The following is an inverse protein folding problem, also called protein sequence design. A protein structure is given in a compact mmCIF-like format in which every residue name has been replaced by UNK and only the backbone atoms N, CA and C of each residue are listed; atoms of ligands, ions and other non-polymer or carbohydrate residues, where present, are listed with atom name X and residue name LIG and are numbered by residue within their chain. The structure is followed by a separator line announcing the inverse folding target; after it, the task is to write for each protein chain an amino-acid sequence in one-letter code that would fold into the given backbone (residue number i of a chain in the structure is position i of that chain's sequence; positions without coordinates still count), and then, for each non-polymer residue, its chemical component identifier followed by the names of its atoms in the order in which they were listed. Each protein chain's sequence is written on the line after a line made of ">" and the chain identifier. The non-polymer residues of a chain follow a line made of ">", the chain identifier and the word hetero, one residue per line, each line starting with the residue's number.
data_IF_138116804141
#
_entry.id   IF_138116804141
#
_cell.length_a   1.000
_cell.length_b   1.000
_cell.length_c   1.000
_cell.angle_alpha   90.00
_cell.angle_beta   90.00
_cell.angle_gamma   90.00
#
_symmetry.space_group_name_H-M   'P 1'
#
loop_
_entity.id
_entity.type
_entity.pdbx_description
1 polymer ?
#
# COMPACT_ATOMS: atom_id res chain seq x y z
N UNK A 1 14.49 6.08 8.94
CA UNK A 1 15.70 6.87 9.12
C UNK A 1 16.59 6.80 7.97
N UNK A 2 16.67 7.85 6.80
CA UNK A 2 18.30 7.43 6.29
C UNK A 2 19.22 8.96 6.36
N UNK A 3 20.39 8.64 6.21
CA UNK A 3 21.60 9.30 6.44
C UNK A 3 21.59 9.86 5.12
N UNK A 4 21.44 11.17 4.49
CA UNK A 4 22.00 11.95 3.88
C UNK A 4 23.51 12.84 3.79
N UNK A 5 24.30 13.19 2.65
CA UNK A 5 25.14 13.87 3.00
C UNK A 5 24.85 15.50 2.49
N UNK A 6 24.85 16.50 3.31
CA UNK A 6 24.83 18.08 3.32
C UNK A 6 26.32 18.51 2.67
N UNK A 7 26.19 20.07 1.57
CA UNK A 7 27.33 20.01 1.62
C UNK A 7 28.20 20.79 2.50
N UNK A 8 29.40 21.16 2.45
CA UNK A 8 30.42 20.51 3.19
C UNK A 8 30.75 19.85 4.18
N UNK A 9 30.20 18.65 4.16
CA UNK A 9 30.67 17.05 4.50
C UNK A 9 29.43 16.49 5.31
N UNK A 10 28.98 17.47 6.47
CA UNK A 10 28.03 17.17 7.55
C UNK A 10 26.97 16.08 6.98
N UNK A 11 26.60 15.19 7.89
CA UNK A 11 25.62 14.38 7.92
C UNK A 11 24.27 14.96 8.19
N UNK A 12 23.16 14.41 7.96
CA UNK A 12 21.84 14.63 8.39
C UNK A 12 21.35 13.96 8.23
N UNK A 13 20.34 13.08 9.25
CA UNK A 13 18.94 12.35 9.50
C UNK A 13 17.72 12.73 8.88
N UNK A 14 17.22 12.09 7.82
CA UNK A 14 15.88 12.32 7.60
C UNK A 14 14.67 10.90 7.76
N UNK A 15 13.67 11.35 7.79
CA UNK A 15 12.34 10.00 7.89
C UNK A 15 12.57 9.70 6.20
N UNK A 16 12.41 8.13 5.81
CA UNK A 16 11.71 7.96 4.91
C UNK A 16 11.23 8.47 4.14
N UNK A 17 9.71 8.62 4.86
CA UNK A 17 8.78 9.24 4.23
C UNK A 17 9.54 10.75 3.44
N UNK A 18 9.99 11.26 3.84
CA UNK A 18 10.24 12.79 3.61
C UNK A 18 11.16 12.51 2.00
N UNK A 19 12.39 11.22 2.33
CA UNK A 19 12.85 10.90 1.22
C UNK A 19 12.07 10.51 0.14
N UNK A 20 11.41 9.27 0.54
CA UNK A 20 10.33 9.36 -0.97
C UNK A 20 9.62 10.26 -1.29
N UNK A 21 8.92 10.90 -0.32
CA UNK A 21 7.99 12.19 -0.99
C UNK A 21 8.45 12.71 -2.08
N UNK A 22 10.18 13.72 -1.80
CA UNK A 22 11.34 13.98 -2.22
C UNK A 22 11.37 13.49 -3.95
N UNK A 23 11.07 11.97 -3.59
CA UNK A 23 11.36 10.97 -4.92
C UNK A 23 10.13 11.32 -6.03
N UNK A 24 9.23 11.42 -5.02
CA UNK A 24 7.84 11.50 -5.92
C UNK A 24 7.83 12.62 -6.44
N UNK A 25 8.24 13.75 -6.07
CA UNK A 25 8.14 15.30 -6.87
C UNK A 25 9.22 15.13 -7.71
N UNK A 26 10.26 14.26 -7.77
CA UNK A 26 11.39 14.51 -9.24
C UNK A 26 10.53 13.16 -10.37
N UNK A 27 9.79 12.67 -9.66
CA UNK A 27 9.25 11.72 -10.85
C UNK A 27 8.06 12.09 -11.40
N UNK A 28 7.10 13.19 -10.69
CA UNK A 28 6.62 14.28 -11.56
C UNK A 28 7.27 15.23 -12.55
N UNK A 29 8.33 15.85 -12.22
CA UNK A 29 8.55 16.37 -12.93
C UNK A 29 9.22 16.07 -13.82
N UNK A 30 9.67 14.90 -14.37
CA UNK A 30 10.51 13.60 -15.25
C UNK A 30 8.67 13.52 -16.09
N UNK A 31 7.73 13.62 -15.33
CA UNK A 31 6.74 12.84 -16.07
C UNK A 31 5.88 14.34 -17.03
N UNK A 32 6.48 15.26 -16.18
CA UNK A 32 6.11 16.87 -16.73
C UNK A 32 6.96 17.01 -17.72
N UNK A 33 8.29 16.91 -18.15
CA UNK A 33 9.26 17.24 -19.39
C UNK A 33 9.02 16.26 -20.15
N UNK A 34 8.58 14.81 -20.33
CA UNK A 34 8.53 14.07 -20.83
C UNK A 34 7.03 13.91 -21.89
N UNK A 35 6.07 14.54 -21.16
CA UNK A 35 4.77 14.19 -20.99
C UNK A 35 3.92 15.62 -20.79
N UNK A 36 4.10 16.64 -21.17
CA UNK A 36 3.55 17.93 -20.95
C UNK A 36 2.13 17.94 -20.64
N UNK A 37 1.01 17.17 -21.58
CA UNK A 37 0.09 17.21 -21.47
C UNK A 37 -0.46 16.43 -20.15
N UNK A 38 0.42 15.68 -19.79
CA UNK A 38 0.07 14.91 -18.41
C UNK A 38 -0.49 15.56 -16.79
N UNK A 39 -1.66 15.31 -16.31
CA UNK A 39 -2.06 16.48 -15.26
C UNK A 39 -1.34 15.59 -14.17
N UNK A 40 -1.27 16.26 -13.34
CA UNK A 40 -0.76 16.08 -11.78
C UNK A 40 -2.09 15.61 -11.07
N UNK A 41 -1.75 14.58 -9.64
CA UNK A 41 -2.52 14.32 -8.87
C UNK A 41 -2.20 14.29 -7.31
N UNK A 42 -1.76 13.28 -7.54
CA UNK A 42 -1.27 13.27 -5.73
C UNK A 42 0.06 11.83 -5.27
N UNK A 43 0.92 12.55 -5.05
CA UNK A 43 2.15 11.97 -4.73
C UNK A 43 2.82 11.35 -3.75
N UNK A 44 2.13 10.70 -2.44
CA UNK A 44 2.29 10.62 -1.06
C UNK A 44 3.69 9.13 -1.06
N UNK A 45 4.56 9.48 -0.03
CA UNK A 45 5.05 8.47 0.60
C UNK A 45 3.89 7.33 1.03
N UNK A 46 4.81 5.72 0.92
CA UNK A 46 4.05 4.83 1.49
C UNK A 46 5.18 3.76 2.32
N UNK A 47 4.47 3.34 2.85
CA UNK A 47 5.36 2.09 3.53
C UNK A 47 6.77 1.83 3.28
N UNK A 48 6.93 1.51 2.49
CA UNK A 48 7.88 1.39 1.71
C UNK A 48 7.79 1.91 0.01
N UNK A 49 8.40 3.32 -0.25
CA UNK A 49 8.83 3.83 -1.32
C UNK A 49 7.38 5.04 -1.72
N UNK A 50 7.42 5.24 -3.00
CA UNK A 50 6.18 6.06 -2.88
C UNK A 50 5.01 6.08 -4.30
N UNK A 51 4.06 6.32 -4.81
CA UNK A 51 3.32 6.59 -5.80
C UNK A 51 3.35 8.05 -6.25
N UNK A 52 3.15 7.91 -7.42
CA UNK A 52 2.42 9.27 -7.78
C UNK A 52 1.59 8.53 -8.77
N UNK A 53 0.05 9.44 -9.05
CA UNK A 53 -0.90 9.34 -9.87
C UNK A 53 -1.24 10.17 -11.03
N UNK A 54 -1.11 10.27 -12.12
CA UNK A 54 -1.37 10.60 -13.32
C UNK A 54 -2.55 10.82 -14.07
N UNK A 55 -3.47 11.93 -14.63
CA UNK A 55 -3.85 11.34 -15.71
C UNK A 55 -3.06 12.15 -16.99
N UNK A 56 -3.21 10.32 -17.80
CA UNK A 56 -2.84 10.47 -18.94
C UNK A 56 -3.55 10.01 -20.34
N UNK A 57 -3.16 10.72 -21.26
CA UNK A 57 -3.93 10.26 -22.51
C UNK A 57 -3.67 8.15 -23.18
N UNK A 58 -2.75 8.26 -22.57
CA UNK A 58 -2.30 6.52 -23.31
C UNK A 58 -1.71 6.26 -21.89
N UNK A 59 -1.73 4.98 -21.32
CA UNK A 59 -0.78 4.19 -20.32
C UNK A 59 0.48 3.89 -20.53
N UNK A 60 1.37 4.18 -19.55
CA UNK A 60 2.30 3.95 -19.39
C UNK A 60 3.06 3.11 -19.95
N UNK A 61 3.90 3.02 -21.19
CA UNK A 61 4.56 1.37 -21.55
C UNK A 61 5.53 1.39 -20.45
N UNK A 62 6.28 0.01 -20.88
CA UNK A 62 7.65 -0.32 -20.27
C UNK A 62 9.02 0.70 -20.48
N UNK A 63 8.59 1.27 -22.10
CA UNK A 63 10.20 1.86 -22.39
C UNK A 63 9.60 3.15 -22.43
N UNK A 64 8.32 3.86 -21.59
CA UNK A 64 7.79 5.08 -20.75
C UNK A 64 9.06 4.93 -19.19
N UNK A 65 8.19 3.90 -18.44
CA UNK A 65 8.99 3.69 -17.13
C UNK A 65 10.06 4.11 -17.63
N UNK A 66 10.84 3.24 -18.40
CA UNK A 66 12.41 3.26 -18.58
C UNK A 66 13.19 5.01 -18.76
N UNK A 67 11.97 5.91 -19.56
CA UNK A 67 12.58 6.88 -20.27
C UNK A 67 12.47 7.84 -18.73
N UNK A 68 11.45 7.50 -18.12
CA UNK A 68 11.31 8.37 -16.77
C UNK A 68 12.21 8.01 -15.72
N UNK A 69 12.44 6.77 -15.54
CA UNK A 69 14.01 6.61 -15.27
C UNK A 69 15.12 7.75 -15.51
N UNK A 70 15.44 7.37 -16.52
CA UNK A 70 16.82 8.01 -17.07
C UNK A 70 16.36 9.38 -16.92
N UNK A 71 15.10 10.11 -16.90
CA UNK A 71 14.75 11.80 -16.87
C UNK A 71 15.07 12.01 -15.40
N UNK A 72 14.64 10.98 -14.44
CA UNK A 72 15.02 11.09 -13.08
C UNK A 72 16.05 11.39 -12.89
N UNK A 73 17.02 10.44 -13.22
CA UNK A 73 18.27 10.19 -13.02
C UNK A 73 18.93 11.63 -13.34
N UNK A 74 18.62 12.46 -14.72
CA UNK A 74 19.10 13.97 -14.95
C UNK A 74 18.57 14.80 -13.98
N UNK A 75 17.22 14.80 -13.51
CA UNK A 75 16.97 15.64 -12.61
C UNK A 75 17.72 15.75 -10.98
N UNK A 76 17.97 14.83 -10.90
CA UNK A 76 19.01 14.09 -9.52
C UNK A 76 20.29 15.19 -10.29
N UNK A 77 21.15 14.90 -11.20
CA UNK A 77 22.36 15.43 -11.43
C UNK A 77 22.16 16.92 -11.14
N UNK A 78 21.34 17.29 -12.06
CA UNK A 78 20.81 18.91 -11.79
C UNK A 78 21.03 19.26 -10.56
N UNK A 79 21.14 18.81 -9.12
CA UNK A 79 21.13 18.96 -7.78
C UNK A 79 19.82 20.48 -7.67
N UNK A 80 19.04 20.53 -8.35
CA UNK A 80 17.68 22.18 -8.18
C UNK A 80 17.36 21.95 -6.73
N UNK A 81 17.35 23.15 -6.20
CA UNK A 81 17.40 23.56 -5.21
C UNK A 81 15.37 23.63 -4.54
N UNK A 82 15.46 22.71 -3.94
CA UNK A 82 13.75 22.88 -3.56
C UNK A 82 13.37 23.86 -2.70
N UNK A 83 12.29 24.40 -2.80
CA UNK A 83 12.09 25.58 -1.92
C UNK A 83 10.59 25.38 -1.54
N UNK A 84 9.81 25.65 -0.59
CA UNK A 84 8.70 26.11 0.16
C UNK A 84 8.79 27.62 -0.26
N UNK A 85 7.07 27.43 -0.40
CA UNK A 85 6.11 28.93 -0.03
C UNK A 85 4.83 28.81 -0.04
N UNK A 86 4.16 29.64 0.20
CA UNK A 86 2.84 29.97 0.26
C UNK A 86 2.11 31.09 -0.80
N UNK A 87 0.98 30.50 -0.67
CA UNK A 87 -0.32 31.43 -1.41
C UNK A 87 -1.57 31.59 -0.87
N UNK A 88 -1.93 33.09 -0.98
CA UNK A 88 -3.21 33.15 -0.72
C UNK A 88 -4.03 32.31 -1.66
N UNK A 89 -5.40 31.62 -1.49
CA UNK A 89 -6.35 30.77 -2.66
C UNK A 89 -6.35 30.99 -3.39
N UNK A 90 -6.67 32.40 -3.89
CA UNK A 90 -7.02 32.99 -5.33
C UNK A 90 -5.55 32.62 -6.22
N UNK A 91 -4.41 33.26 -5.87
CA UNK A 91 -3.19 33.09 -6.04
C UNK A 91 -2.82 32.04 -6.25
N UNK A 92 -3.29 30.61 -5.60
CA UNK A 92 -2.44 29.31 -5.75
C UNK A 92 -3.98 28.74 -7.10
N UNK A 93 -4.79 29.19 -7.12
CA UNK A 93 -5.92 28.71 -7.90
C UNK A 93 -5.33 28.83 -8.98
N UNK A 94 -4.97 30.17 -9.23
CA UNK A 94 -4.73 31.14 -10.79
C UNK A 94 -3.45 30.25 -11.26
N UNK A 95 -1.86 30.61 -9.94
CA UNK A 95 -1.10 29.67 -9.97
C UNK A 95 -1.30 27.89 -11.52
N UNK A 96 -2.55 27.22 -10.66
CA UNK A 96 -2.41 25.81 -11.05
C UNK A 96 -3.65 26.42 -12.46
N UNK A 97 -4.10 27.03 -12.61
CA UNK A 97 -4.62 27.37 -13.83
C UNK A 97 -4.04 27.53 -15.00
N UNK A 98 -2.71 28.44 -14.53
CA UNK A 98 -1.93 29.24 -15.50
C UNK A 98 -0.83 27.50 -15.98
N UNK A 99 -0.90 26.65 -14.66
CA UNK A 99 -0.14 25.58 -15.35
C UNK A 99 -1.43 24.15 -15.67
N UNK A 100 -2.61 24.35 -15.82
CA UNK A 100 -3.18 23.69 -16.43
C UNK A 100 -3.60 22.37 -15.71
N UNK A 101 -3.65 21.92 -14.10
CA UNK A 101 -3.60 21.13 -13.55
C UNK A 101 -5.01 21.30 -12.69
N UNK A 102 -5.50 20.78 -13.08
CA UNK A 102 -7.11 21.03 -12.49
C UNK A 102 -7.47 20.29 -11.18
N UNK A 103 -6.62 18.79 -11.20
CA UNK A 103 -6.96 17.96 -10.25
C UNK A 103 -6.26 18.63 -8.70
N UNK A 104 -5.22 20.10 -9.09
CA UNK A 104 -4.91 20.45 -7.78
C UNK A 104 -6.10 21.84 -7.44
N UNK A 105 -6.75 22.28 -8.36
CA UNK A 105 -7.43 23.18 -8.50
C UNK A 105 -8.52 22.84 -7.54
N UNK A 106 -8.61 21.58 -7.59
CA UNK A 106 -9.93 20.64 -6.90
C UNK A 106 -9.36 19.96 -5.37
N UNK A 107 -8.23 20.19 -5.45
CA UNK A 107 -7.95 19.97 -3.97
C UNK A 107 -7.46 20.79 -3.06
N UNK A 108 -7.38 22.53 -3.57
CA UNK A 108 -7.57 23.37 -3.06
C UNK A 108 -8.63 23.70 -2.75
N UNK A 109 -9.80 24.04 -3.99
CA UNK A 109 -11.07 24.04 -2.90
C UNK A 109 -11.38 23.34 -2.39
N UNK A 110 -10.98 21.99 -1.73
CA UNK A 110 -11.84 21.26 -0.98
C UNK A 110 -11.26 21.33 0.37
N UNK A 111 -10.26 22.20 0.53
CA UNK A 111 -9.00 22.59 1.53
C UNK A 111 -10.54 23.47 2.53
N UNK A 112 -10.43 23.47 3.92
CA UNK A 112 -10.93 24.60 4.72
C UNK A 112 -10.85 25.31 4.68
N UNK A 113 -10.80 26.93 4.87
CA UNK A 113 -11.27 28.27 5.09
C UNK A 113 -10.45 28.34 5.76
N UNK A 114 -8.91 29.33 5.66
CA UNK A 114 -7.86 29.73 6.58
C UNK A 114 -6.89 28.86 6.76
N UNK A 115 -6.97 27.46 6.01
CA UNK A 115 -5.98 26.39 5.75
C UNK A 115 -4.62 27.25 4.89
N UNK A 116 -3.82 27.43 5.31
CA UNK A 116 -2.03 27.41 4.69
C UNK A 116 -2.06 26.52 3.38
N UNK A 117 -2.05 27.15 2.59
CA UNK A 117 -1.99 26.63 1.13
C UNK A 117 -0.38 26.67 0.62
N UNK A 118 0.81 25.38 0.55
CA UNK A 118 1.97 25.53 0.34
C UNK A 118 2.61 24.76 -0.79
N UNK A 119 3.16 25.19 -1.44
CA UNK A 119 4.18 24.73 -2.59
C UNK A 119 5.60 24.67 -2.38
N UNK A 120 5.62 23.49 -2.92
CA UNK A 120 7.25 23.30 -3.36
C UNK A 120 7.60 23.54 -4.79
N UNK A 121 8.82 24.20 -5.15
CA UNK A 121 9.28 24.46 -6.14
C UNK A 121 10.62 23.77 -6.07
N UNK A 122 10.80 23.04 -7.47
CA UNK A 122 12.58 22.25 -7.80
C UNK A 122 12.64 22.92 -9.60
N UNK A 123 13.27 23.58 -9.36
CA UNK A 123 13.56 24.20 -10.88
C UNK A 123 12.22 24.84 -11.60
N UNK A 124 12.36 24.52 -12.59
CA UNK A 124 10.74 25.30 -13.55
C UNK A 124 9.51 24.43 -12.62
N UNK A 125 9.61 22.78 -12.32
CA UNK A 125 8.46 22.42 -11.58
C UNK A 125 7.87 22.89 -10.23
N UNK A 126 6.92 22.89 -10.06
CA UNK A 126 5.77 23.47 -8.79
C UNK A 126 5.04 22.41 -8.54
N UNK A 127 4.29 22.47 -7.51
CA UNK A 127 3.54 21.61 -6.74
C UNK A 127 2.82 21.43 -5.55
N UNK A 128 1.44 21.42 -5.46
CA UNK A 128 0.73 21.81 -4.23
C UNK A 128 1.15 20.75 -3.28
N UNK A 129 1.57 20.93 -1.88
CA UNK A 129 2.53 20.09 -1.14
C UNK A 129 2.68 20.67 0.11
N UNK A 130 2.25 19.87 0.97
CA UNK A 130 2.61 20.40 2.54
C UNK A 130 3.77 19.63 2.98
N UNK A 131 4.93 19.21 2.02
CA UNK A 131 5.78 18.63 2.67
C UNK A 131 6.17 17.88 3.67
N UNK A 132 7.02 17.06 4.18
CA UNK A 132 8.78 18.26 4.05
C UNK A 132 9.14 17.68 2.83
N UNK A 133 10.48 18.22 2.33
CA UNK A 133 11.39 17.69 1.41
C UNK A 133 12.42 17.58 1.49
N UNK A 134 13.24 17.10 0.88
CA UNK A 134 14.90 18.09 0.74
C UNK A 134 15.07 18.88 0.74
N UNK A 135 16.43 19.44 0.92
CA UNK A 135 16.97 20.37 0.36
C UNK A 135 17.05 20.64 -1.10
N UNK A 136 17.78 19.81 -1.79
CA UNK A 136 17.46 19.82 -3.24
C UNK A 136 17.42 18.49 -3.72
N UNK A 137 17.15 18.12 -4.96
CA UNK A 137 17.02 16.71 -6.08
C UNK A 137 18.16 16.03 -5.98
N UNK A 138 19.48 16.94 -5.89
CA UNK A 138 20.81 15.42 -5.73
C UNK A 138 21.51 14.99 -4.83
N UNK A 139 20.70 14.94 -3.33
CA UNK A 139 20.26 14.47 -2.40
C UNK A 139 19.65 13.06 -2.14
N UNK A 140 18.51 13.27 -3.46
CA UNK A 140 18.11 11.26 -3.65
C UNK A 140 19.57 11.11 -4.54
N UNK A 141 19.20 9.50 -4.55
CA UNK A 141 21.03 8.84 -4.90
C UNK A 141 20.80 7.41 -6.02
N UNK A 142 19.88 6.80 -5.12
CA UNK A 142 19.46 5.33 -5.87
C UNK A 142 18.09 5.74 -6.28
N UNK A 143 17.46 5.43 -7.47
CA UNK A 143 16.11 5.29 -7.82
C UNK A 143 15.60 4.24 -8.60
N UNK A 144 14.50 3.53 -8.30
CA UNK A 144 13.61 2.31 -9.42
C UNK A 144 12.47 2.16 -9.07
N UNK A 145 11.96 2.75 -10.23
CA UNK A 145 10.36 1.99 -10.71
C UNK A 145 9.92 1.33 -10.87
N UNK A 146 9.10 0.40 -9.50
CA UNK A 146 8.99 -1.09 -9.05
C UNK A 146 7.70 -1.49 -10.07
N UNK A 147 6.45 -0.56 -9.98
CA UNK A 147 5.19 -1.59 -10.75
C UNK A 147 4.28 0.28 -11.45
N UNK A 148 3.69 -0.05 -12.32
CA UNK A 148 2.28 0.80 -12.81
C UNK A 148 1.17 0.13 -12.66
N UNK A 149 0.17 0.70 -12.46
CA UNK A 149 -1.28 0.16 -12.19
C UNK A 149 -2.03 1.27 -12.57
N UNK A 150 -3.23 1.08 -13.01
CA UNK A 150 -4.29 1.61 -12.66
C UNK A 150 -4.71 2.13 -11.55
N UNK A 151 -5.61 3.63 -11.21
CA UNK A 151 -5.76 3.96 -10.15
C UNK A 151 -7.24 4.69 -10.33
N UNK A 152 -8.12 4.81 -9.31
CA UNK A 152 -9.37 5.83 -9.85
C UNK A 152 -8.76 7.20 -8.57
N UNK A 153 -9.61 8.14 -9.59
CA UNK A 153 -9.37 9.63 -8.79
C UNK A 153 -9.88 9.28 -7.29
N UNK A 154 -9.41 9.61 -6.16
CA UNK A 154 -9.60 9.58 -4.57
C UNK A 154 -10.25 8.08 -4.47
N UNK A 155 -9.83 7.26 -5.26
CA UNK A 155 -10.09 5.70 -4.60
C UNK A 155 -11.59 5.81 -5.26
N UNK A 156 -12.54 6.34 -6.14
CA UNK A 156 -14.04 6.21 -6.21
C UNK A 156 -13.87 5.71 -7.88
N UNK A 157 -14.36 4.23 -7.92
CA UNK A 157 -14.50 3.56 -9.43
C UNK A 157 -15.16 4.72 -10.43
N UNK A 158 -16.53 5.41 -9.92
CA UNK A 158 -17.19 6.08 -10.81
C UNK A 158 -16.48 7.25 -11.22
N UNK A 159 -14.93 7.46 -10.81
CA UNK A 159 -14.35 8.95 -10.78
C UNK A 159 -12.93 8.33 -12.31
N UNK A 160 -12.78 9.51 -12.50
CA UNK A 160 -11.39 8.67 -14.04
C UNK A 160 -10.46 7.91 -13.51
N UNK A 161 -10.13 6.90 -14.77
CA UNK A 161 -8.57 5.82 -13.99
C UNK A 161 -7.58 6.71 -14.32
N UNK A 162 -6.40 6.79 -13.78
CA UNK A 162 -5.56 7.51 -13.27
C UNK A 162 -4.45 6.17 -13.51
N UNK A 163 -3.42 6.87 -14.62
CA UNK A 163 -2.35 5.64 -14.01
C UNK A 163 -1.16 5.93 -12.87
N UNK A 164 -0.89 5.04 -12.44
CA UNK A 164 -0.53 5.12 -10.71
C UNK A 164 1.22 4.50 -11.55
N UNK A 165 2.11 4.96 -11.27
CA UNK A 165 3.60 4.77 -11.01
C UNK A 165 3.76 4.58 -9.44
N UNK A 166 4.54 3.24 -9.65
CA UNK A 166 4.95 3.37 -8.15
C UNK A 166 6.91 3.72 -8.40
N UNK A 167 7.75 3.63 -7.26
CA UNK A 167 8.96 3.31 -6.73
C UNK A 167 9.41 3.65 -5.74
N UNK A 168 10.60 3.07 -5.78
CA UNK A 168 11.42 2.85 -4.01
C UNK A 168 12.89 4.34 -4.65
N UNK A 169 13.54 4.60 -3.16
CA UNK A 169 14.59 5.21 -3.56
C UNK A 169 15.56 4.85 -2.17
N UNK A 170 17.05 4.91 -2.50
CA UNK A 170 17.54 4.84 -1.33
C UNK A 170 18.93 5.40 -1.07
N UNK A 171 19.44 6.13 -0.26
CA UNK A 171 20.66 6.78 -0.17
C UNK A 171 21.64 6.38 -1.07
N UNK A 172 21.83 5.25 -1.08
CA UNK A 172 23.11 4.51 -1.93
C UNK A 172 22.85 3.50 -2.31
N UNK A 173 23.56 3.45 -3.87
CA UNK A 173 23.26 2.18 -4.71
C UNK A 173 23.24 0.52 -4.25
N UNK A 174 23.85 0.49 -3.24
CA UNK A 174 23.76 -1.14 -2.74
C UNK A 174 22.52 -1.21 -1.84
N UNK A 175 22.23 -0.08 -0.86
CA UNK A 175 20.90 -0.51 -0.28
C UNK A 175 19.83 -0.45 -1.43
N UNK A 176 19.44 -0.01 -2.68
CA UNK A 176 18.37 -0.14 -3.62
C UNK A 176 18.90 -1.41 -3.96
N UNK A 177 20.30 -2.17 -4.60
CA UNK A 177 20.28 -3.49 -4.85
C UNK A 177 19.81 -4.22 -4.21
N UNK A 178 20.23 -4.45 -2.67
CA UNK A 178 19.71 -5.52 -1.79
C UNK A 178 18.35 -5.30 -1.25
N UNK A 179 18.02 -3.68 -1.72
CA UNK A 179 16.26 -4.15 -1.88
C UNK A 179 15.58 -5.27 -3.06
N UNK A 180 16.15 -5.01 -4.10
CA UNK A 180 15.52 -5.30 -5.21
C UNK A 180 16.01 -7.06 -4.98
N UNK A 181 17.40 -7.25 -4.80
CA UNK A 181 17.54 -8.12 -5.01
C UNK A 181 16.27 -9.34 -3.55
N UNK A 182 16.01 -8.56 -2.32
CA UNK A 182 14.28 -9.16 -1.79
C UNK A 182 13.99 -9.67 -1.97
N UNK A 183 13.15 -8.38 -2.92
CA UNK A 183 11.84 -8.52 -3.71
C UNK A 183 12.26 -9.37 -4.77
N UNK A 184 12.97 -9.95 -5.34
CA UNK A 184 12.86 -10.89 -6.33
C UNK A 184 13.02 -12.11 -5.47
N UNK A 185 13.59 -11.86 -4.15
CA UNK A 185 13.72 -13.68 -3.99
C UNK A 185 12.40 -13.35 -3.33
N UNK A 186 11.59 -12.46 -2.69
CA UNK A 186 10.08 -12.66 -2.27
C UNK A 186 8.79 -13.26 -3.40
N UNK A 187 9.21 -12.81 -4.78
CA UNK A 187 8.27 -13.08 -6.03
C UNK A 187 8.51 -14.39 -5.89
N UNK A 188 9.81 -15.39 -6.50
CA UNK A 188 10.11 -16.17 -6.21
C UNK A 188 9.76 -17.45 -4.84
N UNK A 189 9.28 -17.18 -3.57
CA UNK A 189 9.04 -17.71 -2.60
C UNK A 189 7.37 -17.32 -2.64
N UNK A 190 6.50 -16.59 -3.33
CA UNK A 190 5.49 -16.54 -3.92
C UNK A 190 4.47 -17.80 -3.58
N UNK A 191 3.75 -18.32 -2.48
CA UNK A 191 3.08 -19.14 -2.27
C UNK A 191 1.91 -19.67 -3.38
N UNK A 192 1.64 -18.98 -4.26
CA UNK A 192 1.00 -19.47 -5.46
C UNK A 192 1.82 -20.12 -6.59
N UNK A 193 3.14 -19.61 -6.42
CA UNK A 193 3.64 -20.30 -7.44
C UNK A 193 4.44 -21.63 -6.48
N UNK A 194 4.47 -21.62 -6.25
CA UNK A 194 5.43 -22.49 -5.01
C UNK A 194 4.48 -23.75 -4.62
N UNK A 195 3.20 -23.29 -4.19
CA UNK A 195 1.64 -24.04 -4.14
C UNK A 195 1.76 -25.08 -5.33
N UNK A 196 1.29 -24.02 -6.69
CA UNK A 196 1.59 -25.28 -7.96
C UNK A 196 2.49 -25.41 -8.13
N UNK A 197 3.38 -25.67 -8.01
CA UNK A 197 4.66 -26.03 -8.57
C UNK A 197 5.12 -27.80 -7.78
N UNK A 198 4.69 -27.30 -6.70
CA UNK A 198 5.05 -28.40 -5.27
C UNK A 198 3.78 -29.36 -5.40
N UNK A 199 2.82 -29.24 -5.98
CA UNK A 199 1.09 -29.75 -5.86
C UNK A 199 0.50 -29.57 -4.09
N UNK A 200 0.62 -28.16 -3.39
CA UNK A 200 0.54 -28.43 -2.09
C UNK A 200 -1.22 -27.50 -2.15
N UNK A 201 -1.59 -27.11 -3.01
CA UNK A 201 -3.29 -26.64 -3.12
C UNK A 201 -3.61 -26.16 -4.54
N UNK A 202 -4.60 -26.46 -4.75
CA UNK A 202 -5.42 -25.84 -5.97
C UNK A 202 -6.62 -25.11 -5.99
N UNK A 203 -7.38 -24.40 -6.35
CA UNK A 203 -8.39 -23.60 -6.35
C UNK A 203 -8.85 -23.96 -8.30
N UNK A 204 -10.82 -24.15 -7.69
CA UNK A 204 -11.35 -24.65 -8.71
C UNK A 204 -12.61 -23.50 -8.29
N UNK A 205 -13.13 -23.10 -9.73
CA UNK A 205 -14.36 -22.24 -9.67
C UNK A 205 -15.53 -22.55 -9.28
N UNK A 206 -16.06 -23.35 -9.72
CA UNK A 206 -17.09 -24.49 -8.77
C UNK A 206 -16.78 -24.93 -7.51
N UNK A 207 -15.87 -25.04 -6.82
CA UNK A 207 -15.54 -25.20 -5.52
C UNK A 207 -16.11 -23.56 -5.05
N UNK A 208 -15.28 -22.33 -5.35
CA UNK A 208 -15.63 -21.48 -4.90
C UNK A 208 -14.40 -20.51 -4.88
N UNK A 209 -14.15 -19.23 -5.77
CA UNK A 209 -13.03 -18.63 -5.49
C UNK A 209 -12.41 -18.21 -4.44
N UNK A 210 -11.22 -18.44 -3.73
CA UNK A 210 -10.75 -17.81 -2.69
C UNK A 210 -10.68 -19.31 -1.45
N UNK A 211 -11.28 -20.77 -1.95
CA UNK A 211 -11.23 -21.28 -1.12
C UNK A 211 -10.51 -22.57 -1.58
N UNK A 212 -9.29 -22.81 -1.16
CA UNK A 212 -8.15 -23.94 -1.46
C UNK A 212 -8.52 -24.98 -1.12
N UNK A 213 -8.04 -26.21 -2.05
CA UNK A 213 -8.13 -27.19 -1.34
C UNK A 213 -6.34 -27.81 -1.36
N UNK A 214 -6.42 -28.87 -0.38
CA UNK A 214 -5.33 -28.85 -0.47
C UNK A 214 -5.12 -30.59 -0.93
N UNK A 215 -3.89 -30.93 -1.95
CA UNK A 215 -3.62 -32.13 -2.07
C UNK A 215 -2.73 -32.98 -1.59
N UNK A 216 -2.22 -33.84 -1.55
CA UNK A 216 -1.95 -34.85 -0.56
C UNK A 216 -0.14 -34.36 -0.36
N UNK A 217 0.37 -33.58 -1.27
CA UNK A 217 1.48 -33.09 -0.64
C UNK A 217 0.87 -32.06 0.42
N UNK A 218 0.22 -30.92 0.48
CA UNK A 218 -0.11 -30.06 1.04
C UNK A 218 -0.85 -30.33 2.59
N UNK A 219 -1.72 -31.69 1.96
CA UNK A 219 -2.41 -32.22 3.80
C UNK A 219 -1.00 -32.88 4.07
N UNK A 220 0.16 -33.14 4.04
CA UNK A 220 1.14 -34.01 4.99
C UNK A 220 1.44 -32.79 5.52
N UNK A 221 1.98 -31.57 4.82
CA UNK A 221 2.62 -30.54 5.60
C UNK A 221 1.59 -30.07 6.51
N UNK A 222 0.56 -30.24 6.29
CA UNK A 222 -0.57 -29.57 7.35
C UNK A 222 -0.43 -30.50 8.34
N UNK A 223 -0.65 -31.88 8.33
CA UNK A 223 -0.81 -33.04 9.37
C UNK A 223 0.78 -32.73 9.99
N UNK A 224 1.41 -32.56 9.15
CA UNK A 224 2.79 -32.43 10.27
C UNK A 224 2.90 -30.94 11.40
N UNK A 225 2.62 -29.72 10.73
CA UNK A 225 2.47 -28.94 11.36
C UNK A 225 0.91 -29.23 12.59
N UNK A 226 0.09 -29.41 12.78
CA UNK A 226 -1.39 -30.04 13.30
C UNK A 226 -0.70 -30.59 14.07
N UNK A 227 -0.07 -31.84 14.23
CA UNK A 227 0.68 -32.50 15.25
C UNK A 227 2.10 -32.00 15.96
N UNK A 228 3.09 -30.91 15.20
CA UNK A 228 3.41 -30.30 15.85
C UNK A 228 2.76 -29.28 17.47
N UNK A 229 2.31 -28.61 16.64
CA UNK A 229 0.87 -27.74 17.61
C UNK A 229 0.67 -28.74 18.72
N UNK A 230 -0.34 -29.59 18.06
CA UNK A 230 -0.57 -30.14 19.30
C UNK A 230 -0.02 -30.94 20.35
N UNK A 231 1.67 -31.40 20.24
CA UNK A 231 2.27 -32.24 20.65
C UNK A 231 3.11 -31.03 21.74
N UNK A 232 3.06 -29.41 21.24
CA UNK A 232 3.49 -28.22 22.48
C UNK A 232 2.47 -27.96 23.35
N UNK A 233 1.27 -28.09 22.99
CA UNK A 233 0.09 -27.71 23.66
C UNK A 233 -0.23 -28.61 24.99
N UNK A 234 -0.28 -30.31 24.43
CA UNK A 234 0.08 -30.60 25.43
C UNK A 234 0.97 -31.09 26.01
N UNK A 235 2.14 -30.71 25.89
CA UNK A 235 3.09 -30.19 27.01
C UNK A 235 3.44 -29.65 28.06
N UNK A 236 2.44 -28.32 27.72
CA UNK A 236 1.84 -27.78 28.30
C UNK A 236 0.72 -27.33 29.21
N UNK A 237 0.10 -28.79 29.28
CA UNK A 237 -1.06 -29.12 29.92
C UNK A 237 -2.60 -28.74 28.91
N UNK A 238 -2.60 -28.29 27.68
CA UNK A 238 -3.65 -27.81 27.44
C UNK A 238 -4.16 -28.49 27.12
N UNK A 239 -5.81 -28.81 27.43
CA UNK A 239 -6.60 -29.44 27.11
C UNK A 239 -7.54 -28.86 25.71
N UNK A 240 -7.51 -30.00 24.52
CA UNK A 240 -8.09 -29.92 23.18
C UNK A 240 -9.81 -30.32 23.29
N UNK A 241 -10.56 -29.31 22.47
CA UNK A 241 -11.89 -28.98 22.83
C UNK A 241 -11.93 -29.18 21.23
N UNK A 242 -13.26 -29.33 20.69
CA UNK A 242 -14.27 -29.17 19.37
C UNK A 242 -15.14 -28.52 19.36
N UNK A 243 -15.32 -27.55 18.96
CA UNK A 243 -16.70 -26.73 18.69
C UNK A 243 -17.17 -26.62 17.40
N UNK A 244 -18.82 -26.62 17.02
CA UNK A 244 -19.25 -26.79 15.64
C UNK A 244 -18.53 -25.60 15.24
N UNK A 245 -18.62 -25.65 13.58
CA UNK A 245 -18.47 -24.47 12.68
C UNK A 245 -19.99 -23.47 12.81
N UNK A 246 -20.68 -23.67 13.06
CA UNK A 246 -22.22 -22.74 13.26
C UNK A 246 -22.57 -22.60 14.83
N UNK A 247 -22.59 -21.30 14.96
CA UNK A 247 -23.47 -20.81 16.15
C UNK A 247 -24.82 -20.17 15.61
N UNK A 248 -25.39 -20.33 16.83
CA UNK A 248 -26.51 -19.08 16.62
C UNK A 248 -25.99 -17.38 16.87
N UNK A 249 -26.98 -16.80 16.15
CA UNK A 249 -26.17 -15.10 16.18
C UNK A 249 -26.36 -15.01 17.18
N UNK A 250 -27.02 -15.36 18.68
CA UNK A 250 -27.23 -14.98 19.56
C UNK A 250 -25.56 -15.26 20.55
N UNK A 251 -25.09 -15.94 20.64
CA UNK A 251 -24.09 -16.20 20.61
C UNK A 251 -22.86 -14.91 20.55
N UNK A 252 -23.24 -14.75 19.32
CA UNK A 252 -22.06 -13.45 18.69
C UNK A 252 -22.75 -11.99 19.14
N UNK A 253 -24.10 -12.24 19.06
CA UNK A 253 -24.83 -11.01 19.94
C UNK A 253 -24.28 -10.45 21.55
N UNK A 254 -24.43 -11.89 22.41
CA UNK A 254 -23.67 -11.97 23.80
C UNK A 254 -22.83 -11.51 23.63
N UNK A 255 -21.43 -11.80 22.90
CA UNK A 255 -19.87 -11.59 22.68
C UNK A 255 -19.96 -10.13 22.64
N UNK A 256 -20.75 -9.31 21.77
CA UNK A 256 -20.43 -8.50 21.22
C UNK A 256 -19.82 -8.02 19.73
N UNK A 257 -19.79 -9.32 19.52
CA UNK A 257 -19.04 -9.56 17.50
C UNK A 257 -19.89 -9.27 16.57
N UNK A 258 -21.52 -9.34 17.10
CA UNK A 258 -22.15 -9.32 16.07
C UNK A 258 -21.97 -7.98 15.65
N UNK A 259 -21.96 -6.59 16.94
CA UNK A 259 -22.06 -5.33 16.74
C UNK A 259 -21.16 -4.40 16.06
N UNK A 260 -19.80 -5.38 16.62
CA UNK A 260 -18.04 -4.83 15.91
C UNK A 260 -17.74 -5.22 14.85
N UNK A 261 -18.24 -6.43 14.09
CA UNK A 261 -17.90 -7.28 12.75
C UNK A 261 -18.79 -7.81 12.33
N UNK A 262 -20.22 -7.37 12.03
CA UNK A 262 -20.71 -8.49 11.06
C UNK A 262 -20.41 -7.85 9.41
N UNK A 263 -20.33 -7.03 9.58
CA UNK A 263 -20.06 -6.73 8.10
C UNK A 263 -18.90 -7.35 7.69
N UNK A 264 -18.16 -7.87 8.29
CA UNK A 264 -16.72 -9.23 7.88
C UNK A 264 -17.03 -10.56 8.47
N UNK A 265 -18.04 -10.47 8.80
CA UNK A 265 -18.91 -12.28 9.17
C UNK A 265 -19.74 -12.77 7.47
N UNK A 266 -19.93 -14.14 7.75
CA UNK A 266 -20.41 -14.43 6.43
C UNK A 266 -22.45 -14.17 7.02
N UNK A 267 -23.19 -14.04 5.80
CA UNK A 267 -24.87 -14.05 6.27
C UNK A 267 -25.05 -14.68 6.97
N UNK A 268 -26.30 -14.44 7.92
CA UNK A 268 -26.76 -15.19 8.71
C UNK A 268 -27.51 -16.18 8.07
N UNK A 269 -28.11 -17.53 8.17
CA UNK A 269 -28.64 -18.37 7.74
C UNK A 269 -29.96 -18.69 8.82
N UNK A 270 -31.23 -18.92 7.92
CA UNK A 270 -31.86 -19.55 8.59
C UNK A 270 -32.40 -20.50 8.25
N UNK A 271 -32.36 -21.29 9.45
CA UNK A 271 -32.77 -22.63 9.63
C UNK A 271 -33.88 -23.33 10.49
N UNK A 272 -34.91 -23.51 9.95
CA UNK A 272 -35.95 -23.96 10.90
C UNK A 272 -36.80 -23.40 11.96
N UNK A 273 -36.47 -21.09 11.41
CA UNK A 273 -37.27 -20.68 12.04
C UNK A 273 -35.71 -19.79 13.11
N UNK A 274 -34.63 -20.93 13.27
CA UNK A 274 -33.24 -20.51 14.01
C UNK A 274 -32.36 -19.74 13.10
N UNK A 275 -31.41 -18.42 13.86
CA UNK A 275 -30.55 -17.80 12.76
C UNK A 275 -29.47 -18.15 13.39
N UNK A 276 -28.92 -18.62 12.38
CA UNK A 276 -27.14 -19.68 12.48
C UNK A 276 -26.13 -18.69 11.26
N UNK A 277 -25.07 -18.52 11.97
CA UNK A 277 -23.66 -17.97 11.47
C UNK A 277 -22.48 -19.03 11.09
N UNK A 278 -21.79 -18.70 10.45
CA UNK A 278 -20.71 -19.62 10.09
C UNK A 278 -19.44 -18.71 11.35
N UNK A 279 -18.71 -19.52 12.32
CA UNK A 279 -18.32 -19.13 13.24
C UNK A 279 -17.16 -18.19 12.56
N UNK A 280 -17.21 -16.79 12.77
CA UNK A 280 -15.90 -15.92 12.89
C UNK A 280 -14.84 -16.49 13.75
N UNK A 281 -15.29 -16.49 14.74
CA UNK A 281 -13.89 -16.99 16.10
C UNK A 281 -14.21 -17.81 17.09
N UNK A 282 -13.52 -18.37 17.19
CA UNK A 282 -13.86 -19.45 18.38
C UNK A 282 -14.06 -19.23 19.56
N UNK A 283 -13.70 -18.45 20.46
CA UNK A 283 -13.74 -17.60 21.79
C UNK A 283 -14.95 -17.33 22.35
N UNK A 284 -16.25 -17.51 21.34
CA UNK A 284 -17.26 -17.31 22.61
C UNK A 284 -17.88 -18.92 22.91
N UNK A 285 -17.30 -20.04 21.82
CA UNK A 285 -17.84 -21.15 22.41
C UNK A 285 -16.77 -21.85 23.14
N UNK A 286 -15.49 -21.35 23.13
CA UNK A 286 -14.89 -21.76 24.54
C UNK A 286 -14.88 -21.33 25.90
N UNK A 287 -15.43 -20.20 25.60
CA UNK A 287 -16.44 -19.69 27.11
C UNK A 287 -17.30 -20.13 27.47
N UNK A 288 -18.34 -20.41 26.42
CA UNK A 288 -19.64 -21.48 27.00
C UNK A 288 -19.31 -22.85 27.15
N UNK A 289 -17.94 -23.55 26.75
CA UNK A 289 -17.46 -24.94 27.69
C UNK A 289 -17.05 -24.10 28.88
N UNK A 290 -16.15 -23.24 29.32
CA UNK A 290 -15.94 -23.16 30.39
C UNK A 290 -16.52 -22.58 31.34
N UNK A 291 -17.34 -21.56 31.19
CA UNK A 291 -19.26 -22.03 32.02
C UNK A 291 -19.88 -22.91 32.28
N UNK A 292 -19.80 -23.51 31.61
CA UNK A 292 -20.53 -24.97 32.03
C UNK A 292 -19.85 -25.95 32.67
N UNK A 293 -18.62 -25.67 32.77
CA UNK A 293 -17.45 -27.21 33.91
C UNK A 293 -17.44 -26.84 35.07
N UNK A 294 -17.99 -27.88 35.71
CA UNK A 294 -17.55 -27.42 36.53
C UNK A 294 -15.81 -26.94 37.75
N UNK A 295 -15.42 -26.48 38.08
CA UNK A 295 -14.34 -26.24 37.98
C UNK A 295 -14.19 -26.73 40.15
#
# INVERSE_FOLDING_TARGET
>A
MFRIKLDGGRTMEVEESTYWHTTAHILAQAVKRLYPTAKLTIGPSIEKGFYYDFDVETPFTEEDISALEEEMKKIIKEDLKIERFELPREEAIKLMEEREEPYKIELINGLPDGEVISFYKQGEFVDLCRGPHLPSTGKVKAIKLTAKSAAYWRGDSRNKSLQRVYGISFPKASELEEYLQKLEEAKQRDHRKLGKELNIFMTHDLVGKGLPMYLPNGYAVWEILENYIKRKEKKLEYKHVLTPPLASVELYKTSGHWDHYKDNMFPKMEVEGEEFVLRPMNCPHHMMIYANTIH
#
